data_IF_637861305601
#
_entry.id   IF_637861305601
#
_cell.length_a   1.000
_cell.length_b   1.000
_cell.length_c   1.000
_cell.angle_alpha   90.00
_cell.angle_beta   90.00
_cell.angle_gamma   90.00
#
_symmetry.space_group_name_H-M   'P 1'
#
loop_
_entity.id
_entity.type
_entity.pdbx_description
1 polymer ?
#
# COMPACT_ATOMS: atom_id res chain seq x y z
N UNK A 1 -12.44 14.51 -7.18
CA UNK A 1 -13.59 13.60 -6.01
C UNK A 1 -13.61 13.60 -5.17
N UNK A 2 -14.20 14.51 -4.21
CA UNK A 2 -14.39 14.40 -2.81
C UNK A 2 -15.46 14.09 -2.65
N UNK A 3 -15.60 13.18 -1.83
CA UNK A 3 -17.01 12.91 -1.11
C UNK A 3 -17.36 13.52 0.23
N UNK A 4 -18.76 13.70 0.97
CA UNK A 4 -19.30 14.89 1.81
C UNK A 4 -19.72 13.76 2.96
N UNK A 5 -18.98 12.38 3.06
CA UNK A 5 -19.03 11.75 4.22
C UNK A 5 -17.48 12.52 5.47
N UNK A 6 -17.79 11.90 6.75
CA UNK A 6 -16.65 11.78 7.52
C UNK A 6 -15.43 11.46 7.25
N UNK A 7 -14.43 12.37 7.55
CA UNK A 7 -12.89 11.99 6.75
C UNK A 7 -12.76 11.50 6.04
N UNK A 8 -13.25 12.44 4.82
CA UNK A 8 -13.17 11.77 2.98
C UNK A 8 -11.87 12.39 2.14
N UNK A 9 -10.93 12.38 3.16
CA UNK A 9 -9.31 12.99 2.47
C UNK A 9 -8.71 11.70 2.79
N UNK A 10 -9.07 10.71 3.67
CA UNK A 10 -8.55 9.26 3.48
C UNK A 10 -8.62 8.41 2.18
N UNK A 11 -9.96 8.53 1.31
CA UNK A 11 -9.15 7.36 0.51
C UNK A 11 -8.03 8.07 -0.42
N UNK A 12 -7.86 9.65 -0.77
CA UNK A 12 -6.58 10.32 -1.04
C UNK A 12 -5.56 9.50 -0.77
N UNK A 13 -5.17 9.14 0.89
CA UNK A 13 -3.96 8.36 1.32
C UNK A 13 -3.84 7.29 1.46
N UNK A 14 -5.12 6.40 1.72
CA UNK A 14 -4.99 5.47 1.58
C UNK A 14 -5.19 4.50 0.55
N UNK A 15 -5.88 5.40 -0.57
CA UNK A 15 -5.46 4.60 -2.12
C UNK A 15 -3.95 4.26 -2.48
N UNK A 16 -3.39 5.90 -2.29
CA UNK A 16 -1.78 5.71 -2.75
C UNK A 16 -0.85 4.44 -1.68
N UNK A 17 -1.46 4.38 -0.45
CA UNK A 17 -0.83 3.30 0.72
C UNK A 17 -1.00 2.03 0.25
N UNK A 18 -2.55 2.03 -0.28
CA UNK A 18 -2.94 0.48 -0.23
C UNK A 18 -2.52 0.15 -1.76
N UNK A 19 -2.43 0.73 -2.91
CA UNK A 19 -2.28 0.04 -4.18
C UNK A 19 -1.38 0.72 -4.46
N UNK A 20 -0.05 1.33 -4.32
CA UNK A 20 1.19 1.53 -4.87
C UNK A 20 2.29 1.46 -3.19
N UNK A 21 2.21 2.10 -2.20
CA UNK A 21 3.16 1.57 -1.33
C UNK A 21 3.39 0.45 -0.36
N UNK A 22 2.25 -0.30 -0.38
CA UNK A 22 2.11 -1.71 0.12
C UNK A 22 2.44 -2.76 -0.64
N UNK A 23 2.08 -2.79 -1.81
CA UNK A 23 2.52 -3.70 -3.03
C UNK A 23 3.85 -3.57 -3.38
N UNK A 24 4.50 -2.23 -3.30
CA UNK A 24 6.15 -2.60 -3.57
C UNK A 24 6.84 -2.73 -1.51
N UNK A 25 6.42 -2.66 -0.91
CA UNK A 25 6.67 -2.99 0.27
C UNK A 25 6.81 -4.39 0.24
N UNK A 26 5.25 -5.13 0.59
CA UNK A 26 5.18 -6.67 0.62
C UNK A 26 6.07 -7.38 -0.83
N UNK A 27 5.84 -6.70 -1.77
CA UNK A 27 6.84 -7.57 -2.87
C UNK A 27 8.20 -7.47 -2.40
N UNK A 28 8.70 -6.54 -2.16
CA UNK A 28 10.45 -6.43 -1.13
C UNK A 28 10.13 -7.49 -0.60
N UNK A 29 9.30 -7.27 0.52
CA UNK A 29 9.66 -8.58 1.61
C UNK A 29 9.68 -9.91 0.99
N UNK A 30 8.45 -10.09 0.18
CA UNK A 30 8.37 -11.36 -0.18
C UNK A 30 9.64 -11.88 -1.19
N UNK A 31 10.07 -10.74 -1.81
CA UNK A 31 11.55 -11.14 -2.75
C UNK A 31 12.55 -11.61 -1.99
N UNK A 32 12.58 -10.67 -1.32
CA UNK A 32 13.99 -11.00 0.16
C UNK A 32 13.71 -12.59 0.66
N UNK A 33 12.58 -12.90 1.29
CA UNK A 33 12.10 -14.21 1.88
C UNK A 33 12.19 -15.26 0.55
N UNK A 34 11.70 -15.07 -0.79
CA UNK A 34 12.13 -16.59 -1.60
C UNK A 34 13.12 -16.14 -2.17
N UNK A 35 14.15 -15.11 -2.18
CA UNK A 35 15.30 -15.28 -2.85
C UNK A 35 16.91 -14.85 -1.35
N UNK A 36 16.28 -15.25 -0.16
CA UNK A 36 17.27 -15.77 1.08
C UNK A 36 17.70 -17.49 1.08
N UNK A 37 18.88 -17.70 0.12
CA UNK A 37 19.50 -18.62 0.47
C UNK A 37 19.31 -19.05 2.22
N UNK A 38 19.40 -20.69 2.50
CA UNK A 38 19.67 -21.15 3.78
C UNK A 38 20.82 -20.73 4.43
#
# INVERSE_FOLDING_TARGET
MTGAYAAAYLPWILIPVVCWLMPTVLMGLLFIYIESDS
#
